data_IF_218213031408
#
_entry.id   IF_218213031408
#
_cell.length_a   1.000
_cell.length_b   1.000
_cell.length_c   1.000
_cell.angle_alpha   90.00
_cell.angle_beta   90.00
_cell.angle_gamma   90.00
#
_symmetry.space_group_name_H-M   'P 1'
#
loop_
_entity.id
_entity.type
_entity.pdbx_description
1 polymer ?
#
# COMPACT_ATOMS: atom_id res chain seq x y z
N UNK A 1 -35.27 45.98 -57.11
CA UNK A 1 -36.38 44.85 -55.85
C UNK A 1 -36.11 45.63 -54.58
N UNK A 2 -37.02 46.34 -53.70
CA UNK A 2 -38.26 46.67 -53.63
C UNK A 2 -38.69 48.22 -52.70
N UNK A 3 -39.67 48.97 -53.59
CA UNK A 3 -40.94 49.49 -54.20
C UNK A 3 -41.37 50.66 -53.80
N UNK A 4 -41.46 51.54 -54.62
CA UNK A 4 -42.33 52.13 -55.66
C UNK A 4 -43.78 51.90 -54.66
N UNK A 5 -44.43 53.23 -54.22
CA UNK A 5 -45.58 53.65 -54.92
C UNK A 5 -46.03 55.05 -55.02
N UNK A 6 -45.71 55.68 -56.06
CA UNK A 6 -46.91 57.28 -56.01
C UNK A 6 -48.04 56.57 -56.99
N UNK A 7 -49.44 57.40 -56.78
CA UNK A 7 -50.57 57.22 -57.55
C UNK A 7 -50.14 58.33 -59.02
N UNK A 8 -51.13 57.63 -59.66
CA UNK A 8 -52.27 58.30 -60.54
C UNK A 8 -52.32 59.26 -61.06
N UNK A 9 -52.80 59.38 -62.46
CA UNK A 9 -53.89 58.75 -63.38
C UNK A 9 -53.85 59.60 -64.68
N UNK A 10 -53.58 59.59 -65.77
CA UNK A 10 -54.40 59.68 -66.93
C UNK A 10 -54.37 61.09 -67.62
N UNK A 11 -54.08 61.22 -68.94
CA UNK A 11 -55.14 60.83 -70.13
C UNK A 11 -54.65 61.06 -71.26
N UNK A 12 -53.84 60.55 -72.04
CA UNK A 12 -54.25 59.90 -73.45
C UNK A 12 -54.12 61.00 -74.54
N UNK A 13 -53.76 61.68 -75.21
CA UNK A 13 -53.92 61.65 -76.62
C UNK A 13 -52.42 61.64 -77.76
N UNK A 14 -52.71 60.58 -78.18
CA UNK A 14 -51.58 61.24 -79.54
C UNK A 14 -51.63 61.87 -81.05
N UNK A 15 -50.70 61.89 -81.75
CA UNK A 15 -51.08 62.78 -83.29
C UNK A 15 -51.20 64.12 -83.06
N UNK A 16 -51.60 64.90 -82.24
CA UNK A 16 -51.01 66.33 -82.72
C UNK A 16 -49.95 66.78 -82.02
N UNK A 17 -48.92 66.52 -81.15
CA UNK A 17 -47.81 66.94 -80.41
C UNK A 17 -46.63 67.39 -81.85
N UNK A 18 -46.62 66.60 -82.40
CA UNK A 18 -45.67 66.55 -84.03
C UNK A 18 -46.09 67.58 -85.04
N UNK A 19 -47.09 68.39 -84.72
CA UNK A 19 -47.12 69.30 -85.91
C UNK A 19 -46.85 70.81 -84.74
N UNK A 20 -47.04 70.86 -83.18
CA UNK A 20 -46.59 72.50 -82.71
C UNK A 20 -45.21 71.89 -82.79
N UNK A 21 -44.18 70.92 -82.71
CA UNK A 21 -42.92 71.13 -83.15
C UNK A 21 -42.60 71.65 -84.55
N UNK A 22 -43.48 71.95 -85.23
CA UNK A 22 -43.06 72.35 -86.80
C UNK A 22 -43.49 73.58 -86.71
N UNK A 23 -44.27 74.27 -86.24
CA UNK A 23 -44.82 75.35 -86.38
C UNK A 23 -44.17 76.20 -84.67
N UNK A 24 -43.92 76.01 -83.80
CA UNK A 24 -43.07 76.27 -82.73
C UNK A 24 -41.80 76.84 -83.12
N UNK A 25 -40.56 75.99 -84.24
CA UNK A 25 -39.74 76.37 -84.90
C UNK A 25 -39.73 77.66 -85.84
N UNK A 26 -41.48 77.54 -86.42
CA UNK A 26 -41.57 78.72 -87.89
C UNK A 26 -41.61 80.17 -86.81
N UNK A 27 -42.11 79.71 -85.61
CA UNK A 27 -42.30 80.93 -84.55
C UNK A 27 -41.32 81.54 -84.19
N UNK A 28 -40.27 80.64 -84.41
CA UNK A 28 -38.77 81.26 -83.58
C UNK A 28 -38.13 81.88 -84.52
N UNK A 29 -37.94 81.11 -85.95
CA UNK A 29 -37.58 82.02 -86.64
C UNK A 29 -37.98 83.34 -87.49
N UNK A 30 -39.27 83.47 -86.97
CA UNK A 30 -40.02 84.41 -87.09
C UNK A 30 -39.45 85.73 -86.56
N UNK A 31 -39.58 85.14 -84.55
CA UNK A 31 -38.82 86.17 -83.99
C UNK A 31 -37.55 86.43 -83.74
N UNK A 32 -36.67 85.48 -84.55
CA UNK A 32 -35.60 85.44 -84.51
C UNK A 32 -35.14 86.45 -86.32
N UNK A 33 -35.88 86.62 -86.99
CA UNK A 33 -35.22 87.20 -88.07
C UNK A 33 -35.88 88.65 -87.98
N UNK A 34 -37.05 89.22 -86.94
CA UNK A 34 -37.78 89.97 -86.90
C UNK A 34 -36.74 90.87 -86.04
N UNK A 35 -36.29 90.48 -85.28
CA UNK A 35 -34.77 91.41 -84.08
C UNK A 35 -34.02 91.95 -84.76
N UNK A 36 -33.65 91.41 -85.95
CA UNK A 36 -32.11 91.31 -86.71
C UNK A 36 -32.42 93.23 -87.42
N UNK A 37 -32.90 93.62 -87.64
CA UNK A 37 -33.27 94.50 -88.56
C UNK A 37 -33.82 96.01 -88.23
N UNK A 38 -33.65 96.10 -87.06
CA UNK A 38 -34.02 97.54 -85.48
C UNK A 38 -32.55 97.39 -85.12
N UNK A 39 -31.57 96.85 -85.11
CA UNK A 39 -30.18 96.84 -84.61
C UNK A 39 -28.98 97.15 -85.46
N UNK A 40 -29.29 97.69 -86.44
CA UNK A 40 -28.31 98.16 -87.57
C UNK A 40 -27.85 99.35 -87.20
N UNK A 41 -26.47 99.83 -87.28
CA UNK A 41 -26.33 101.04 -86.65
C UNK A 41 -26.13 101.49 -88.08
N UNK A 42 -26.86 102.81 -88.13
CA UNK A 42 -26.84 103.45 -89.39
C UNK A 42 -25.69 103.85 -89.58
N UNK A 43 -24.92 104.11 -91.26
CA UNK A 43 -23.96 104.57 -91.35
C UNK A 43 -24.64 106.25 -91.66
N UNK A 44 -23.22 107.01 -91.16
CA UNK A 44 -23.74 108.61 -91.04
C UNK A 44 -23.32 108.93 -92.68
N UNK A 45 -24.32 109.82 -93.04
CA UNK A 45 -24.14 110.24 -94.28
C UNK A 45 -22.96 111.47 -93.72
N UNK A 46 -21.96 111.91 -94.81
CA UNK A 46 -20.81 112.71 -94.96
C UNK A 46 -21.18 114.61 -94.25
N UNK A 47 -21.40 115.00 -93.09
CA UNK A 47 -21.82 116.34 -92.57
C UNK A 47 -20.20 117.02 -92.25
N UNK A 48 -19.70 117.68 -93.45
CA UNK A 48 -18.60 118.96 -93.37
C UNK A 48 -18.29 118.58 -91.86
N UNK A 49 -16.91 118.41 -91.36
CA UNK A 49 -16.41 118.70 -89.97
C UNK A 49 -15.42 120.09 -90.18
N UNK A 50 -15.48 121.15 -88.91
CA UNK A 50 -14.69 122.11 -88.98
C UNK A 50 -13.19 121.88 -88.86
N UNK A 51 -12.18 122.64 -89.37
CA UNK A 51 -10.94 122.49 -89.39
C UNK A 51 -10.59 122.06 -87.93
N UNK A 52 -9.48 120.95 -87.73
CA UNK A 52 -8.51 120.94 -86.83
C UNK A 52 -8.48 119.29 -85.58
N UNK A 53 -9.75 118.22 -86.37
CA UNK A 53 -9.70 117.18 -85.98
C UNK A 53 -9.66 115.82 -86.93
N UNK A 54 -8.56 114.82 -86.57
CA UNK A 54 -8.54 113.49 -87.30
C UNK A 54 -9.34 112.83 -87.02
N UNK A 55 -9.83 111.73 -87.57
CA UNK A 55 -10.00 110.18 -87.11
C UNK A 55 -9.45 109.41 -87.33
N UNK A 56 -9.41 108.21 -87.00
CA UNK A 56 -8.47 106.84 -87.05
C UNK A 56 -9.91 105.66 -87.19
N UNK A 57 -9.45 104.78 -88.15
CA UNK A 57 -10.33 103.19 -88.16
C UNK A 57 -9.77 102.43 -86.53
N UNK A 58 -11.05 101.74 -86.20
CA UNK A 58 -10.64 100.70 -85.31
C UNK A 58 -10.56 99.58 -85.97
N UNK A 59 -10.60 98.54 -85.00
CA UNK A 59 -9.91 97.15 -85.35
C UNK A 59 -10.54 95.91 -84.12
N UNK A 60 -11.20 94.95 -84.10
CA UNK A 60 -11.99 94.12 -83.62
C UNK A 60 -10.56 93.44 -82.99
N UNK A 61 -10.85 92.83 -81.27
CA UNK A 61 -9.78 92.12 -81.19
C UNK A 61 -10.63 91.24 -79.51
N UNK A 62 -10.58 90.21 -79.42
CA UNK A 62 -11.12 88.90 -78.43
C UNK A 62 -10.88 89.62 -76.85
N UNK A 63 -12.00 89.56 -76.36
CA UNK A 63 -12.68 90.10 -74.84
C UNK A 63 -12.28 88.53 -73.98
N UNK A 64 -11.72 88.37 -73.43
CA UNK A 64 -11.54 86.98 -72.24
C UNK A 64 -12.26 87.31 -71.24
N UNK A 65 -13.08 86.76 -70.71
CA UNK A 65 -13.85 87.46 -69.18
C UNK A 65 -13.41 86.18 -68.44
N UNK A 66 -12.04 85.88 -67.69
CA UNK A 66 -11.95 85.18 -66.80
C UNK A 66 -12.73 85.38 -65.38
N UNK A 67 -13.39 84.38 -65.12
CA UNK A 67 -14.26 84.41 -63.92
C UNK A 67 -13.08 83.88 -62.78
N UNK A 68 -12.70 84.51 -61.93
CA UNK A 68 -11.46 84.12 -60.31
C UNK A 68 -12.36 83.37 -60.10
N UNK A 69 -12.11 82.41 -59.56
CA UNK A 69 -12.51 81.69 -57.92
C UNK A 69 -11.55 81.06 -57.39
N UNK A 70 -11.10 82.46 -56.40
CA UNK A 70 -10.26 81.61 -55.29
C UNK A 70 -10.24 80.48 -54.11
N UNK A 71 -9.76 79.32 -54.64
CA UNK A 71 -9.96 78.58 -53.70
C UNK A 71 -8.96 77.79 -52.84
N UNK A 72 -8.85 77.48 -52.12
CA UNK A 72 -7.53 77.10 -51.16
C UNK A 72 -7.12 76.11 -51.67
N UNK A 73 -5.72 75.99 -51.98
CA UNK A 73 -4.94 74.45 -51.85
C UNK A 73 -4.63 73.59 -51.09
N UNK A 74 -5.16 72.50 -50.46
CA UNK A 74 -4.73 71.70 -49.44
C UNK A 74 -4.26 70.51 -50.23
N UNK A 75 -3.12 69.55 -49.20
CA UNK A 75 -2.27 69.23 -49.54
C UNK A 75 -3.40 67.32 -49.78
N UNK A 76 -2.70 66.50 -51.11
CA UNK A 76 -3.87 65.69 -51.06
C UNK A 76 -3.92 64.87 -49.93
N UNK A 77 -2.68 64.20 -49.46
CA UNK A 77 -2.44 63.54 -47.84
C UNK A 77 -1.47 64.12 -47.04
N UNK A 78 -1.67 64.98 -46.06
CA UNK A 78 -1.08 65.49 -44.92
C UNK A 78 -1.14 64.45 -43.86
N UNK A 79 -0.12 64.08 -43.20
CA UNK A 79 -0.04 63.13 -41.72
C UNK A 79 0.70 63.90 -40.90
N UNK A 80 0.32 64.13 -40.06
CA UNK A 80 0.94 64.55 -38.79
C UNK A 80 1.35 63.52 -37.45
N UNK A 81 2.24 62.87 -38.07
CA UNK A 81 3.48 61.89 -37.18
C UNK A 81 3.58 62.31 -35.33
N UNK A 82 3.83 61.64 -34.75
CA UNK A 82 4.28 61.11 -33.38
C UNK A 82 4.67 59.78 -33.13
N UNK A 83 5.68 59.63 -32.48
CA UNK A 83 5.81 58.88 -31.55
C UNK A 83 4.55 58.18 -30.81
N UNK A 84 4.83 57.15 -30.83
CA UNK A 84 3.60 56.08 -30.11
C UNK A 84 3.94 55.66 -28.75
N UNK A 85 5.28 55.90 -28.67
CA UNK A 85 6.06 55.52 -27.24
C UNK A 85 6.63 56.61 -26.97
N UNK A 86 6.52 56.47 -25.16
CA UNK A 86 7.40 58.04 -24.62
C UNK A 86 8.60 57.13 -24.25
N UNK A 87 9.78 57.99 -24.56
CA UNK A 87 11.06 58.13 -24.30
C UNK A 87 11.49 59.41 -24.83
N UNK A 88 13.05 59.31 -24.88
CA UNK A 88 14.17 60.38 -25.19
C UNK A 88 14.00 59.93 -27.25
N UNK A 89 14.12 61.50 -28.18
CA UNK A 89 14.52 61.14 -29.13
C UNK A 89 15.97 60.71 -29.23
N UNK A 90 16.95 59.18 -30.20
CA UNK A 90 18.12 59.22 -30.21
C UNK A 90 18.60 59.94 -31.42
N UNK A 91 18.36 59.21 -32.42
CA UNK A 91 18.08 59.97 -33.63
C UNK A 91 17.29 60.20 -35.17
N UNK A 92 17.50 61.46 -35.77
CA UNK A 92 16.83 61.77 -36.63
C UNK A 92 17.47 61.31 -38.40
N UNK A 93 16.77 60.14 -39.08
CA UNK A 93 17.28 60.06 -40.16
C UNK A 93 16.71 60.50 -41.81
N UNK A 94 16.45 61.64 -41.07
CA UNK A 94 15.63 62.20 -42.74
C UNK A 94 15.72 63.75 -42.17
N UNK A 95 15.50 64.77 -43.25
CA UNK A 95 15.97 66.39 -43.41
C UNK A 95 14.45 66.53 -44.13
N UNK A 96 13.89 67.79 -43.38
CA UNK A 96 13.04 68.55 -44.11
C UNK A 96 13.19 68.75 -45.62
N UNK A 97 12.04 68.22 -46.31
CA UNK A 97 12.32 68.47 -48.08
C UNK A 97 13.17 66.77 -48.42
N UNK A 98 13.60 66.43 -47.76
CA UNK A 98 13.95 64.60 -48.17
C UNK A 98 12.12 63.73 -48.86
N UNK A 99 12.30 62.94 -49.90
CA UNK A 99 11.16 62.49 -49.93
C UNK A 99 11.77 60.84 -49.68
N UNK A 100 10.18 60.60 -48.92
CA UNK A 100 10.31 59.72 -48.27
C UNK A 100 9.14 58.09 -48.98
N UNK A 101 9.41 56.79 -48.45
CA UNK A 101 8.55 56.39 -49.06
C UNK A 101 8.08 55.08 -47.94
N UNK A 102 6.95 54.86 -48.31
CA UNK A 102 6.12 54.16 -47.30
C UNK A 102 7.19 53.06 -46.45
N UNK A 103 6.92 53.25 -44.78
CA UNK A 103 7.89 52.09 -43.84
C UNK A 103 9.12 52.80 -43.91
N UNK A 104 9.92 54.02 -44.90
CA UNK A 104 10.78 54.19 -44.23
C UNK A 104 11.09 54.98 -42.70
N UNK A 105 12.05 54.55 -42.02
CA UNK A 105 12.68 55.22 -40.77
C UNK A 105 12.72 56.63 -40.54
N UNK A 106 11.97 57.78 -39.88
CA UNK A 106 12.00 58.95 -39.84
C UNK A 106 12.87 59.53 -38.92
N UNK A 107 12.21 58.98 -37.72
CA UNK A 107 13.30 59.43 -36.65
C UNK A 107 13.10 57.44 -35.55
N UNK A 108 13.80 57.90 -34.20
CA UNK A 108 14.44 56.76 -33.43
C UNK A 108 14.50 57.12 -32.30
N UNK A 109 13.72 56.69 -31.07
CA UNK A 109 13.56 57.40 -29.37
C UNK A 109 14.10 55.90 -29.10
N UNK A 110 15.23 56.29 -27.83
CA UNK A 110 15.54 55.46 -26.97
C UNK A 110 14.90 53.70 -26.58
N UNK A 111 15.41 52.98 -27.21
CA UNK A 111 14.84 51.29 -27.21
C UNK A 111 15.83 50.69 -26.52
N UNK A 112 16.70 51.26 -25.68
CA UNK A 112 17.74 50.09 -24.68
C UNK A 112 16.62 49.70 -23.63
N UNK A 113 15.87 50.28 -22.84
CA UNK A 113 14.72 49.48 -21.87
C UNK A 113 13.69 48.22 -22.81
N UNK A 114 13.24 49.04 -24.04
CA UNK A 114 12.38 48.40 -24.72
C UNK A 114 13.43 47.09 -25.12
N UNK A 115 14.15 46.64 -25.30
CA UNK A 115 14.59 46.00 -26.37
C UNK A 115 15.16 44.95 -24.97
N UNK A 116 15.47 45.15 -23.47
CA UNK A 116 15.48 44.57 -22.46
C UNK A 116 14.33 44.11 -21.93
N UNK A 117 13.51 44.81 -22.33
CA UNK A 117 11.42 44.61 -22.12
C UNK A 117 11.14 43.02 -22.99
N UNK A 118 11.66 42.95 -24.57
CA UNK A 118 11.78 42.45 -25.23
C UNK A 118 12.47 40.78 -24.81
N UNK A 119 14.03 41.09 -24.36
CA UNK A 119 14.43 40.16 -24.12
C UNK A 119 14.18 39.09 -22.86
N UNK A 120 13.66 40.30 -21.90
CA UNK A 120 13.13 39.51 -20.61
C UNK A 120 11.76 38.59 -21.38
N UNK A 121 11.01 39.45 -21.67
CA UNK A 121 9.71 38.26 -22.49
C UNK A 121 10.02 37.45 -23.28
N UNK A 122 11.24 37.49 -24.24
CA UNK A 122 11.73 36.09 -24.69
C UNK A 122 12.27 34.95 -23.67
N UNK A 123 13.00 35.34 -23.06
CA UNK A 123 13.61 34.59 -21.37
C UNK A 123 12.32 33.78 -20.76
N UNK A 124 10.64 34.80 -20.09
CA UNK A 124 9.65 33.88 -19.89
C UNK A 124 9.11 33.10 -20.96
N UNK A 125 8.92 33.08 -21.99
CA UNK A 125 8.60 32.58 -22.60
C UNK A 125 9.16 30.68 -23.16
N UNK A 126 10.91 31.35 -22.93
CA UNK A 126 11.64 29.99 -23.73
C UNK A 126 11.33 29.10 -21.78
N UNK A 127 11.19 30.09 -20.66
CA UNK A 127 11.07 29.54 -19.64
C UNK A 127 9.37 28.40 -19.37
N UNK A 128 8.42 29.12 -20.30
CA UNK A 128 7.25 28.67 -20.00
C UNK A 128 6.78 27.77 -20.60
N UNK A 129 7.56 28.09 -21.92
CA UNK A 129 7.73 26.42 -23.11
C UNK A 129 8.69 25.43 -22.11
N UNK A 130 9.54 25.55 -21.80
CA UNK A 130 9.94 24.74 -20.57
C UNK A 130 9.79 23.65 -19.73
N UNK A 131 9.34 24.35 -19.07
CA UNK A 131 7.92 24.11 -17.97
C UNK A 131 6.48 23.19 -18.48
N UNK A 132 6.17 23.56 -19.76
CA UNK A 132 5.54 22.95 -20.20
C UNK A 132 5.81 21.43 -20.56
N UNK A 133 6.99 21.29 -21.57
CA UNK A 133 7.52 20.19 -22.58
C UNK A 133 8.50 19.59 -20.58
N UNK A 134 8.28 20.10 -19.66
CA UNK A 134 8.87 19.30 -18.59
C UNK A 134 7.54 18.43 -18.04
N UNK A 135 6.19 19.00 -17.91
CA UNK A 135 5.59 18.45 -17.73
C UNK A 135 4.78 17.12 -18.44
N UNK A 136 4.88 17.32 -19.90
CA UNK A 136 4.82 16.14 -21.05
C UNK A 136 5.48 15.36 -20.85
N UNK A 137 6.56 15.51 -20.70
CA UNK A 137 8.14 14.25 -20.14
C UNK A 137 7.68 13.11 -19.86
N UNK A 138 6.94 14.28 -18.26
CA UNK A 138 6.48 13.46 -17.06
C UNK A 138 7.79 12.99 -16.53
N UNK A 139 7.32 11.71 -15.61
CA UNK A 139 8.74 11.02 -14.87
C UNK A 139 9.78 10.60 -15.69
N UNK A 140 10.78 11.04 -15.47
CA UNK A 140 12.15 10.24 -15.75
C UNK A 140 12.79 9.02 -15.95
N UNK A 141 13.12 8.47 -16.79
CA UNK A 141 13.47 6.88 -16.55
C UNK A 141 14.20 6.64 -15.56
N UNK A 142 15.02 7.11 -14.79
CA UNK A 142 15.96 7.23 -13.47
C UNK A 142 14.43 6.82 -12.47
N UNK A 143 13.74 7.90 -11.95
CA UNK A 143 12.81 8.01 -11.47
C UNK A 143 11.73 6.97 -11.39
N UNK A 144 11.66 6.39 -12.45
CA UNK A 144 10.40 5.40 -12.91
C UNK A 144 11.65 4.07 -12.32
N UNK A 145 12.46 3.93 -12.85
CA UNK A 145 13.33 2.54 -12.14
C UNK A 145 13.69 2.93 -10.81
N UNK A 146 13.90 3.96 -10.02
CA UNK A 146 13.80 3.86 -8.69
C UNK A 146 12.79 3.61 -8.10
N UNK A 147 11.47 4.03 -8.32
CA UNK A 147 10.32 3.64 -7.98
C UNK A 147 9.47 1.83 -8.37
N UNK A 148 10.39 1.58 -9.55
CA UNK A 148 10.04 0.16 -9.54
C UNK A 148 10.66 -0.66 -8.41
N UNK A 149 12.29 0.05 -8.50
CA UNK A 149 13.10 -1.16 -7.86
C UNK A 149 12.32 -1.03 -5.69
N UNK A 150 11.77 0.25 -5.74
CA UNK A 150 11.24 0.11 -4.29
C UNK A 150 10.14 -0.93 -4.65
N UNK A 151 9.45 -0.58 -5.18
CA UNK A 151 8.07 -1.62 -5.40
C UNK A 151 9.15 -3.34 -5.23
N UNK A 152 9.41 -3.63 -6.34
CA UNK A 152 10.35 -4.71 -6.16
C UNK A 152 10.49 -5.48 -5.06
N UNK A 153 11.45 -4.18 -4.56
CA UNK A 153 11.68 -4.14 -2.51
C UNK A 153 11.03 -4.80 -2.11
N UNK A 154 9.51 -4.06 -1.55
CA UNK A 154 8.61 -3.98 -0.79
C UNK A 154 7.79 -5.56 -1.33
N UNK A 155 7.20 -5.54 -2.72
CA UNK A 155 7.15 -7.33 -2.65
C UNK A 155 8.06 -8.57 -1.88
N UNK A 156 9.55 -8.12 -2.29
CA UNK A 156 10.25 -9.46 -2.27
C UNK A 156 9.84 -9.34 -0.18
N UNK A 157 10.19 -7.87 0.17
CA UNK A 157 9.60 -8.15 1.57
C UNK A 157 7.99 -8.85 2.42
N UNK A 158 7.10 -8.48 1.57
CA UNK A 158 5.70 -8.99 1.69
C UNK A 158 6.08 -10.92 1.38
N UNK A 159 6.49 -10.97 0.40
CA UNK A 159 6.81 -12.72 0.35
C UNK A 159 7.54 -13.04 1.47
N UNK A 160 8.67 -12.53 1.57
CA UNK A 160 9.45 -12.83 2.72
C UNK A 160 8.66 -13.39 4.12
N UNK A 161 7.77 -12.12 4.42
CA UNK A 161 7.20 -12.63 5.81
C UNK A 161 6.10 -13.50 5.31
N UNK A 162 5.46 -13.32 4.08
CA UNK A 162 4.01 -14.80 3.72
C UNK A 162 4.74 -16.13 3.57
N UNK A 163 6.09 -16.14 3.39
CA UNK A 163 6.66 -17.26 3.34
C UNK A 163 7.71 -17.98 4.27
N UNK A 164 7.27 -17.15 5.55
CA UNK A 164 8.06 -17.16 6.77
C UNK A 164 7.60 -18.47 7.72
N UNK A 165 6.67 -17.98 7.38
CA UNK A 165 5.69 -19.24 7.94
C UNK A 165 4.69 -20.08 7.36
N UNK A 166 5.21 -21.68 7.24
CA UNK A 166 3.99 -22.25 6.35
C UNK A 166 3.10 -23.09 7.15
N UNK A 167 2.61 -23.57 5.94
CA UNK A 167 0.89 -24.63 6.54
C UNK A 167 1.70 -25.59 7.12
N UNK A 168 2.69 -26.24 6.94
CA UNK A 168 3.70 -27.40 7.24
C UNK A 168 4.02 -26.62 9.19
N UNK A 169 4.53 -25.38 9.09
CA UNK A 169 5.28 -25.18 10.74
C UNK A 169 3.84 -24.40 11.25
N UNK A 170 2.62 -24.49 11.18
CA UNK A 170 1.36 -24.34 11.82
C UNK A 170 0.76 -25.60 12.28
N UNK A 171 0.66 -26.16 11.32
CA UNK A 171 0.66 -28.39 11.26
C UNK A 171 1.49 -28.50 12.18
N UNK A 172 2.72 -28.63 12.46
CA UNK A 172 3.27 -28.82 13.30
C UNK A 172 2.89 -28.66 14.92
N UNK A 173 3.02 -27.01 14.88
CA UNK A 173 2.75 -26.73 16.14
C UNK A 173 1.24 -27.09 16.66
N UNK A 174 0.19 -27.02 15.98
CA UNK A 174 -0.77 -27.93 16.55
C UNK A 174 -1.22 -29.32 16.72
N UNK A 175 0.00 -30.00 16.32
CA UNK A 175 0.40 -31.24 16.72
C UNK A 175 1.09 -31.39 18.00
N UNK A 176 1.80 -30.47 18.22
CA UNK A 176 2.95 -30.16 19.78
C UNK A 176 1.64 -29.98 20.50
N UNK A 177 0.89 -28.82 19.86
CA UNK A 177 0.23 -28.73 21.41
C UNK A 177 -0.97 -29.83 21.59
N UNK A 178 -1.90 -30.83 20.21
CA UNK A 178 -2.57 -31.77 21.21
C UNK A 178 -1.64 -32.75 21.84
N UNK A 179 -0.64 -32.84 21.11
CA UNK A 179 0.13 -34.06 22.10
C UNK A 179 0.61 -33.23 23.38
N UNK A 180 0.81 -32.14 23.88
CA UNK A 180 1.22 -31.72 25.08
C UNK A 180 -0.35 -31.71 25.97
N UNK A 181 -1.41 -31.24 25.01
CA UNK A 181 -2.30 -31.63 25.91
C UNK A 181 -3.02 -33.30 26.47
N UNK A 182 -2.90 -34.01 25.07
CA UNK A 182 -3.07 -35.64 25.58
C UNK A 182 -2.21 -35.77 26.83
N UNK A 183 -0.84 -35.67 26.74
CA UNK A 183 0.07 -36.05 27.92
C UNK A 183 -0.74 -35.42 29.42
N UNK A 184 -0.90 -34.08 29.30
CA UNK A 184 -1.91 -33.46 30.82
C UNK A 184 -2.97 -34.46 30.91
N UNK A 185 -4.10 -34.54 29.71
CA UNK A 185 -4.71 -35.66 30.08
C UNK A 185 -4.77 -36.84 30.63
N UNK A 186 -3.81 -37.31 30.32
CA UNK A 186 -3.47 -38.87 30.89
C UNK A 186 -2.88 -38.63 32.12
N UNK A 187 -1.94 -37.44 32.67
CA UNK A 187 -1.64 -37.53 34.00
C UNK A 187 -2.73 -37.29 34.95
N UNK A 188 -4.16 -36.32 34.59
CA UNK A 188 -5.10 -35.97 35.35
C UNK A 188 -5.95 -36.98 35.72
N UNK A 189 -6.12 -38.00 34.43
CA UNK A 189 -7.43 -39.31 34.53
C UNK A 189 -6.41 -40.21 35.54
N UNK A 190 -5.25 -39.86 36.20
CA UNK A 190 -4.52 -40.98 36.73
C UNK A 190 -4.75 -42.57 36.62
N UNK A 191 -4.30 -43.56 37.06
CA UNK A 191 -3.56 -44.45 36.69
C UNK A 191 -4.67 -45.63 35.36
N UNK A 192 -4.46 -45.79 34.64
CA UNK A 192 -5.80 -46.71 34.00
C UNK A 192 -6.56 -47.82 34.41
N UNK A 193 -7.50 -47.80 34.41
CA UNK A 193 -8.20 -48.94 35.00
C UNK A 193 -8.03 -50.09 35.00
N UNK A 194 -7.37 -51.34 34.31
CA UNK A 194 -6.41 -52.26 34.15
C UNK A 194 -5.10 -52.54 34.89
N UNK A 195 -4.47 -50.85 34.87
CA UNK A 195 -3.34 -51.40 35.93
C UNK A 195 -3.90 -51.48 37.21
N UNK A 196 -4.53 -50.49 37.48
CA UNK A 196 -5.59 -50.48 39.17
C UNK A 196 -6.17 -52.16 39.55
N UNK A 197 -6.51 -52.28 38.45
CA UNK A 197 -7.59 -53.93 38.93
C UNK A 197 -6.50 -54.89 38.57
N UNK A 198 -5.58 -54.80 37.87
CA UNK A 198 -4.22 -55.92 38.20
C UNK A 198 -3.58 -55.42 39.64
N UNK A 199 -3.28 -54.65 40.10
CA UNK A 199 -2.47 -54.15 41.21
C UNK A 199 -3.47 -54.36 42.62
N UNK A 200 -5.16 -53.69 42.34
CA UNK A 200 -5.74 -55.17 42.93
C UNK A 200 -5.89 -56.82 43.34
N UNK A 201 -5.55 -57.18 42.28
CA UNK A 201 -5.46 -58.52 42.22
C UNK A 201 -4.39 -59.33 42.91
N UNK A 202 -3.19 -58.28 42.96
CA UNK A 202 -2.17 -58.92 43.14
C UNK A 202 -2.05 -58.29 45.26
N UNK A 203 -2.71 -57.59 45.43
CA UNK A 203 -3.15 -57.64 46.96
C UNK A 203 -3.85 -58.86 47.24
N UNK A 204 -5.14 -58.69 46.33
CA UNK A 204 -6.20 -60.04 46.62
C UNK A 204 -4.99 -61.20 47.07
N UNK A 205 -4.46 -62.01 46.35
CA UNK A 205 -3.62 -63.07 45.93
C UNK A 205 -2.96 -63.31 47.09
N UNK A 206 -2.22 -62.04 47.51
CA UNK A 206 -0.66 -61.94 48.38
C UNK A 206 -1.71 -61.98 49.82
N UNK A 207 -3.02 -61.55 49.87
CA UNK A 207 -4.05 -61.50 51.39
C UNK A 207 -4.61 -62.99 51.64
N UNK A 208 -4.81 -63.95 50.01
CA UNK A 208 -4.95 -65.23 50.12
C UNK A 208 -4.06 -65.74 50.72
N UNK A 209 -3.01 -65.59 50.12
CA UNK A 209 -1.31 -66.40 50.78
C UNK A 209 -0.89 -66.37 51.92
N UNK A 210 -1.60 -65.10 52.55
CA UNK A 210 -1.19 -65.17 54.04
C UNK A 210 -1.94 -65.43 54.75
N UNK A 211 -3.56 -65.37 54.78
CA UNK A 211 -4.65 -66.51 54.89
C UNK A 211 -4.81 -67.84 55.25
N UNK A 212 -4.25 -68.26 53.87
CA UNK A 212 -3.84 -69.82 53.74
C UNK A 212 -2.63 -70.37 54.14
N UNK A 213 -1.50 -69.44 54.21
CA UNK A 213 -0.28 -69.91 55.28
C UNK A 213 -0.56 -69.93 56.82
N UNK A 214 -1.34 -68.69 57.18
CA UNK A 214 -1.62 -69.00 58.63
C UNK A 214 -2.44 -70.06 59.13
N UNK A 215 -3.09 -70.59 58.01
CA UNK A 215 -4.01 -71.87 58.48
C UNK A 215 -2.76 -73.17 57.88
N UNK A 216 -2.34 -73.29 57.17
CA UNK A 216 -1.41 -74.38 57.10
C UNK A 216 -0.38 -74.61 57.98
N UNK A 217 0.03 -73.58 58.50
CA UNK A 217 1.17 -73.15 59.72
C UNK A 217 0.68 -73.37 60.69
N UNK A 218 -0.43 -72.96 61.35
CA UNK A 218 -0.84 -73.80 62.54
C UNK A 218 -1.16 -74.71 63.13
N UNK A 219 -1.88 -75.65 61.32
CA UNK A 219 -2.23 -77.22 61.42
C UNK A 219 -0.74 -77.85 61.58
N UNK A 220 0.65 -77.62 60.71
CA UNK A 220 1.62 -77.90 60.89
C UNK A 220 2.14 -78.47 62.41
N UNK A 221 2.22 -77.11 62.96
CA UNK A 221 2.65 -76.85 64.71
C UNK A 221 1.92 -77.89 65.62
N UNK A 222 0.70 -77.94 65.30
CA UNK A 222 -0.42 -78.60 66.00
C UNK A 222 0.32 -80.15 65.67
N UNK A 223 0.27 -80.41 64.67
CA UNK A 223 0.68 -81.87 64.28
C UNK A 223 2.14 -81.81 65.04
N UNK A 224 3.14 -81.55 64.58
CA UNK A 224 4.04 -81.48 65.28
C UNK A 224 3.99 -81.68 66.48
N UNK A 225 3.25 -81.11 67.09
CA UNK A 225 3.38 -80.82 69.13
C UNK A 225 2.74 -82.50 69.38
N UNK A 226 1.56 -82.49 68.72
CA UNK A 226 0.60 -83.76 69.25
C UNK A 226 1.94 -85.41 68.81
N UNK A 227 3.03 -85.30 67.32
CA UNK A 227 3.69 -85.98 67.48
C UNK A 227 4.49 -86.50 68.88
N UNK A 228 5.06 -84.89 68.99
CA UNK A 228 6.10 -85.20 70.56
C UNK A 228 5.18 -85.26 71.42
N UNK A 229 3.96 -85.25 71.84
CA UNK A 229 3.30 -85.98 73.00
C UNK A 229 3.02 -87.19 72.72
N UNK A 230 3.08 -87.81 71.67
CA UNK A 230 3.03 -89.52 71.11
C UNK A 230 4.08 -89.97 71.47
N UNK A 231 5.17 -89.44 71.41
CA UNK A 231 6.42 -89.81 71.44
C UNK A 231 6.80 -89.53 72.88
N UNK A 232 6.87 -88.67 73.57
CA UNK A 232 7.08 -89.14 74.85
C UNK A 232 6.09 -90.17 75.44
N UNK A 233 4.56 -90.08 75.50
CA UNK A 233 4.06 -91.22 75.89
C UNK A 233 4.94 -92.44 75.69
N UNK A 234 5.09 -92.49 74.42
CA UNK A 234 5.90 -93.82 73.62
C UNK A 234 7.34 -94.38 74.54
N UNK A 235 8.20 -93.31 74.79
CA UNK A 235 9.31 -92.97 75.81
C UNK A 235 8.99 -93.19 76.90
N UNK A 236 7.81 -93.19 77.84
CA UNK A 236 7.53 -93.60 78.61
C UNK A 236 7.28 -94.64 79.07
N UNK A 237 6.25 -95.45 78.16
CA UNK A 237 5.91 -97.00 78.38
C UNK A 237 7.28 -97.88 78.45
N UNK A 238 8.48 -96.84 77.16
CA UNK A 238 9.29 -98.12 77.00
C UNK A 238 10.04 -98.14 78.23
N UNK A 239 9.98 -96.99 78.67
CA UNK A 239 10.62 -97.11 80.35
C UNK A 239 10.62 -98.09 81.54
N UNK A 240 9.15 -97.96 81.46
CA UNK A 240 8.16 -98.57 82.00
C UNK A 240 8.15 -100.32 81.65
N UNK A 241 8.27 -100.30 80.86
CA UNK A 241 8.73 -102.04 80.03
C UNK A 241 10.03 -101.80 80.71
N UNK A 242 11.30 -101.51 79.90
CA UNK A 242 12.91 -101.83 80.55
C UNK A 242 12.76 -101.81 82.13
N UNK A 243 11.96 -100.94 82.90
CA UNK A 243 12.03 -101.36 84.44
C UNK A 243 11.37 -102.56 84.77
N UNK A 244 10.37 -102.82 84.44
CA UNK A 244 10.17 -104.14 84.39
C UNK A 244 10.41 -105.57 84.25
N UNK A 245 11.39 -105.40 83.08
CA UNK A 245 11.92 -106.85 83.02
C UNK A 245 13.25 -106.38 83.45
N UNK A 246 14.01 -105.48 83.52
CA UNK A 246 15.09 -105.49 84.70
C UNK A 246 14.77 -105.73 85.82
N UNK A 247 14.12 -105.84 86.37
CA UNK A 247 13.63 -106.11 87.68
C UNK A 247 13.00 -107.72 87.96
N UNK A 248 12.05 -108.08 87.43
CA UNK A 248 11.88 -109.45 87.15
C UNK A 248 13.41 -110.47 86.61
N UNK A 249 13.64 -109.78 85.85
CA UNK A 249 15.52 -110.67 85.57
C UNK A 249 16.21 -110.39 86.89
N UNK A 250 16.35 -109.31 87.77
CA UNK A 250 16.66 -109.17 88.82
C UNK A 250 16.64 -110.62 89.86
N UNK A 251 15.27 -110.72 90.32
CA UNK A 251 14.85 -111.22 90.95
C UNK A 251 14.77 -112.68 90.61
N UNK A 252 14.13 -112.89 89.02
CA UNK A 252 14.83 -114.29 88.67
C UNK A 252 16.34 -114.95 88.77
N UNK A 253 17.25 -114.08 88.76
CA UNK A 253 18.82 -114.32 88.96
C UNK A 253 19.21 -114.35 90.06
N UNK A 254 18.25 -114.24 91.36
CA UNK A 254 18.74 -114.93 92.50
C UNK A 254 18.13 -115.55 92.74
N UNK A 255 17.20 -116.34 92.51
CA UNK A 255 16.23 -117.73 92.49
C UNK A 255 17.27 -118.73 91.45
N UNK A 256 18.05 -118.54 90.13
CA UNK A 256 18.64 -119.30 89.52
C UNK A 256 20.00 -119.91 90.21
N UNK A 257 20.06 -120.72 90.55
CA UNK A 257 21.73 -121.28 90.58
C UNK A 257 23.03 -121.22 89.85
N UNK A 258 22.26 -121.39 88.51
CA UNK A 258 23.35 -121.42 87.22
C UNK A 258 22.94 -119.87 86.76
N UNK A 259 22.77 -118.90 87.15
CA UNK A 259 22.33 -117.66 86.39
C UNK A 259 21.10 -117.27 85.63
N UNK A 260 20.94 -116.10 85.17
CA UNK A 260 19.99 -115.76 83.91
C UNK A 260 20.24 -116.66 82.52
N UNK A 261 19.04 -117.08 81.91
CA UNK A 261 19.27 -117.40 80.31
C UNK A 261 19.54 -116.66 79.34
N UNK A 262 20.09 -116.88 78.38
CA UNK A 262 20.41 -116.04 77.54
C UNK A 262 19.07 -115.50 76.76
N UNK A 263 18.26 -115.97 77.06
CA UNK A 263 17.26 -115.38 76.32
C UNK A 263 16.73 -114.27 76.88
N UNK A 264 16.96 -114.28 78.69
CA UNK A 264 16.66 -113.50 79.46
C UNK A 264 17.29 -112.22 79.23
N UNK A 265 18.41 -112.40 79.23
CA UNK A 265 19.53 -110.82 78.90
C UNK A 265 19.35 -110.16 77.51
N UNK A 266 18.92 -111.28 76.33
CA UNK A 266 18.36 -110.58 74.90
C UNK A 266 16.96 -109.56 75.06
N UNK A 267 16.09 -110.49 76.22
CA UNK A 267 14.66 -109.53 76.34
C UNK A 267 14.99 -108.22 76.60
N UNK A 268 16.02 -107.87 78.13
CA UNK A 268 16.03 -106.78 78.87
C UNK A 268 16.82 -106.07 77.62
N UNK A 269 18.27 -106.70 76.73
CA UNK A 269 18.84 -105.75 76.14
C UNK A 269 18.02 -105.07 74.99
N UNK A 270 16.85 -105.99 74.39
CA UNK A 270 15.72 -105.50 73.52
C UNK A 270 14.66 -104.16 74.26
N UNK A 271 14.66 -104.59 75.13
CA UNK A 271 13.48 -103.25 75.96
C UNK A 271 14.67 -101.93 76.28
N UNK A 272 15.96 -102.51 76.70
CA UNK A 272 16.54 -101.48 76.49
C UNK A 272 17.21 -100.20 75.37
N UNK A 273 17.07 -101.09 74.03
CA UNK A 273 17.09 -100.81 72.63
C UNK A 273 15.75 -99.75 72.59
N UNK A 274 14.56 -100.57 73.13
CA UNK A 274 13.58 -99.97 72.76
C UNK A 274 13.42 -98.48 73.56
N UNK A 275 13.93 -98.34 74.52
CA UNK A 275 14.34 -96.90 74.82
C UNK A 275 14.59 -96.33 74.47
N UNK A 276 16.00 -96.81 73.83
CA UNK A 276 16.78 -95.56 73.16
C UNK A 276 15.92 -95.09 72.03
N UNK A 277 15.59 -96.18 71.32
CA UNK A 277 14.55 -95.65 70.10
C UNK A 277 13.39 -95.10 70.28
N UNK A 278 12.96 -94.83 71.22
CA UNK A 278 11.75 -93.94 71.55
C UNK A 278 12.55 -92.67 72.03
N UNK A 279 13.78 -92.39 72.73
CA UNK A 279 14.65 -91.21 73.05
C UNK A 279 14.77 -90.40 72.03
N UNK A 280 15.26 -91.52 70.70
CA UNK A 280 15.86 -91.04 69.56
C UNK A 280 14.47 -90.27 68.95
N UNK A 281 13.41 -91.04 68.91
CA UNK A 281 12.18 -90.58 67.84
C UNK A 281 11.58 -89.67 68.88
N UNK A 282 11.89 -88.95 70.13
CA UNK A 282 11.14 -88.10 70.94
C UNK A 282 12.07 -86.93 70.49
N UNK A 283 13.55 -87.04 70.49
CA UNK A 283 14.42 -85.72 69.93
C UNK A 283 13.79 -85.27 68.79
N UNK A 284 13.95 -86.33 67.15
CA UNK A 284 13.64 -86.33 66.37
C UNK A 284 12.18 -85.29 66.08
N UNK A 285 11.19 -85.65 67.20
CA UNK A 285 9.94 -85.37 67.14
C UNK A 285 9.89 -83.60 67.65
N UNK A 286 10.32 -83.79 69.04
CA UNK A 286 10.98 -82.17 69.25
C UNK A 286 11.77 -81.42 68.26
N UNK A 287 12.67 -81.79 67.38
CA UNK A 287 13.40 -80.94 66.24
C UNK A 287 12.60 -80.42 65.21
N UNK A 288 11.01 -81.44 65.28
CA UNK A 288 10.65 -81.32 64.11
C UNK A 288 9.10 -80.17 64.43
N UNK A 289 9.07 -80.18 65.84
CA UNK A 289 7.99 -79.41 66.31
C UNK A 289 8.99 -77.50 66.29
N UNK A 290 10.03 -77.51 66.78
CA UNK A 290 11.20 -76.27 66.65
C UNK A 290 11.82 -75.90 65.11
N UNK A 291 11.58 -76.61 64.47
CA UNK A 291 11.92 -76.44 62.66
C UNK A 291 9.87 -75.83 62.33
N UNK A 292 9.15 -76.51 62.72
CA UNK A 292 7.50 -76.05 62.86
C UNK A 292 7.47 -74.05 62.73
N UNK A 293 7.64 -74.58 64.16
CA UNK A 293 7.89 -72.90 64.64
C UNK A 293 8.59 -72.08 64.15
N UNK A 294 10.20 -72.09 63.13
CA UNK A 294 10.44 -71.44 62.83
C UNK A 294 10.00 -71.17 61.36
N UNK A 295 9.50 -72.40 60.91
CA UNK A 295 8.68 -71.65 59.60
C UNK A 295 7.73 -71.21 59.52
N UNK A 296 6.93 -70.93 60.73
CA UNK A 296 5.86 -70.26 60.84
C UNK A 296 5.73 -69.05 60.76
N UNK A 297 6.78 -68.47 61.87
CA UNK A 297 7.83 -67.05 61.58
C UNK A 297 8.00 -67.07 60.31
N UNK A 298 9.14 -67.85 59.97
CA UNK A 298 9.32 -67.03 58.67
C UNK A 298 8.56 -67.04 57.47
N UNK A 299 7.44 -68.05 57.16
CA UNK A 299 6.66 -67.66 56.03
C UNK A 299 5.76 -66.52 56.48
N UNK A 300 4.96 -66.71 57.20
CA UNK A 300 4.70 -65.35 57.57
C UNK A 300 5.24 -64.12 57.84
N UNK A 301 6.45 -64.33 57.80
CA UNK A 301 6.91 -62.69 57.72
C UNK A 301 7.55 -62.39 55.83
N UNK A 302 7.24 -63.50 55.11
CA UNK A 302 7.50 -63.31 53.92
C UNK A 302 6.05 -63.25 53.48
N UNK A 303 5.19 -63.50 53.88
CA UNK A 303 3.71 -63.52 53.25
C UNK A 303 3.33 -61.71 54.12
N UNK A 304 3.55 -61.30 54.60
CA UNK A 304 3.40 -59.86 55.22
C UNK A 304 4.35 -58.85 54.65
N UNK A 305 5.47 -59.21 53.84
CA UNK A 305 6.11 -58.97 53.48
C UNK A 305 5.55 -58.62 51.92
N UNK A 306 4.88 -59.76 51.35
CA UNK A 306 4.27 -59.79 50.15
C UNK A 306 3.35 -58.86 50.01
N UNK A 307 2.49 -58.76 50.90
CA UNK A 307 1.31 -58.32 51.22
C UNK A 307 1.34 -56.52 51.17
N UNK A 308 2.68 -56.14 52.09
CA UNK A 308 2.96 -55.03 51.61
C UNK A 308 3.82 -54.59 50.77
N UNK A 309 3.98 -55.41 50.03
CA UNK A 309 4.96 -54.80 48.74
C UNK A 309 3.78 -54.78 47.52
N UNK A 310 2.64 -55.69 47.58
CA UNK A 310 1.35 -55.53 46.82
C UNK A 310 0.53 -54.19 47.12
N UNK A 311 0.85 -53.43 48.52
CA UNK A 311 -0.42 -52.74 48.73
C UNK A 311 0.45 -51.30 48.50
N UNK A 312 1.78 -50.67 48.64
CA UNK A 312 2.49 -50.34 48.06
C UNK A 312 2.66 -50.26 46.91
N UNK A 313 2.36 -50.99 45.91
CA UNK A 313 2.60 -50.54 44.69
C UNK A 313 1.25 -50.23 44.22
N UNK A 314 0.02 -50.53 44.82
CA UNK A 314 -1.14 -49.91 44.15
C UNK A 314 -1.49 -48.63 44.95
N UNK A 315 -0.93 -48.59 46.29
CA UNK A 315 -0.69 -47.03 46.40
C UNK A 315 0.10 -45.90 45.82
N UNK A 316 1.27 -46.82 45.33
CA UNK A 316 1.87 -45.28 44.39
C UNK A 316 1.32 -45.08 43.38
N UNK A 317 0.31 -46.40 42.27
CA UNK A 317 -0.69 -45.91 41.72
C UNK A 317 -1.57 -45.15 41.97
N UNK A 318 -2.66 -45.20 43.05
CA UNK A 318 -3.60 -44.10 43.74
C UNK A 318 -2.69 -42.60 43.82
N UNK A 319 -1.55 -42.59 43.89
CA UNK A 319 -0.90 -41.08 44.32
C UNK A 319 -0.59 -40.50 43.38
N UNK A 320 -1.07 -41.00 41.80
CA UNK A 320 -0.95 -40.32 40.67
C UNK A 320 -0.40 -39.63 40.44
N UNK A 321 -0.11 -38.51 38.98
CA UNK A 321 0.64 -37.77 39.06
C UNK A 321 0.79 -36.88 39.97
N UNK A 322 2.33 -36.92 40.30
CA UNK A 322 3.03 -36.01 41.08
C UNK A 322 2.74 -33.97 40.66
N UNK A 323 2.87 -33.51 42.03
CA UNK A 323 2.23 -31.80 41.04
C UNK A 323 3.42 -31.18 40.43
N UNK A 324 4.75 -31.72 40.38
CA UNK A 324 5.50 -31.56 39.18
C UNK A 324 5.34 -31.76 38.17
N UNK A 325 4.87 -33.15 38.11
CA UNK A 325 4.47 -33.84 36.76
C UNK A 325 3.06 -32.64 35.91
N UNK A 326 2.60 -32.70 36.46
CA UNK A 326 1.59 -31.94 36.15
C UNK A 326 1.77 -30.51 36.05
N UNK A 327 3.07 -29.45 36.69
CA UNK A 327 3.17 -28.56 36.16
C UNK A 327 3.95 -28.81 35.17
N UNK A 328 4.67 -29.54 34.84
CA UNK A 328 5.43 -29.38 33.86
C UNK A 328 4.98 -29.63 32.28
N UNK A 329 3.67 -30.60 32.46
CA UNK A 329 2.74 -30.67 31.64
C UNK A 329 1.87 -29.63 31.11
N UNK A 330 1.41 -29.06 32.40
CA UNK A 330 0.86 -27.55 32.42
C UNK A 330 1.33 -26.59 31.57
N UNK A 331 2.91 -26.70 31.93
CA UNK A 331 4.05 -25.60 30.92
C UNK A 331 4.10 -25.61 29.93
N UNK A 332 4.42 -27.14 29.19
CA UNK A 332 4.29 -27.98 28.30
C UNK A 332 3.33 -27.35 27.03
N UNK A 333 1.71 -27.83 27.38
CA UNK A 333 0.85 -26.96 27.00
C UNK A 333 0.66 -25.54 26.52
N UNK A 334 1.35 -24.61 28.05
CA UNK A 334 1.36 -23.35 27.56
C UNK A 334 2.35 -22.46 26.40
N UNK A 335 3.66 -23.16 26.53
CA UNK A 335 4.58 -23.50 25.41
C UNK A 335 4.41 -23.08 24.23
N UNK A 336 3.73 -24.52 24.09
CA UNK A 336 3.20 -25.16 22.71
C UNK A 336 1.96 -24.09 21.93
N UNK A 337 0.92 -23.36 22.99
CA UNK A 337 0.15 -22.82 22.93
C UNK A 337 0.34 -21.16 22.10
N UNK A 338 1.48 -20.87 23.49
CA UNK A 338 2.52 -19.76 22.61
C UNK A 338 3.25 -19.78 21.63
N UNK A 339 3.52 -20.66 21.14
CA UNK A 339 4.14 -20.96 19.70
C UNK A 339 3.48 -20.99 18.27
N UNK A 340 2.14 -21.50 18.72
CA UNK A 340 1.29 -21.66 17.66
C UNK A 340 0.58 -19.87 17.40
N UNK A 341 0.35 -19.21 18.75
CA UNK A 341 0.27 -18.19 18.81
C UNK A 341 1.00 -16.93 18.02
N UNK A 342 2.23 -17.05 18.23
CA UNK A 342 3.40 -16.69 17.59
C UNK A 342 3.17 -16.94 15.68
N UNK A 343 3.01 -17.98 15.17
CA UNK A 343 2.67 -18.12 13.82
C UNK A 343 1.28 -17.69 13.18
N UNK A 344 0.58 -17.74 14.37
CA UNK A 344 -0.89 -17.69 13.93
C UNK A 344 -1.63 -16.30 14.02
N UNK A 345 -1.37 -15.96 15.56
CA UNK A 345 -1.85 -14.33 16.41
C UNK A 345 -1.50 -13.08 15.61
N UNK A 346 -1.78 -12.33 16.31
CA UNK A 346 -2.07 -10.48 15.82
C UNK A 346 -0.21 -10.20 15.79
N UNK A 347 0.85 -10.76 15.76
CA UNK A 347 1.59 -10.44 15.36
C UNK A 347 2.07 -10.61 14.03
N UNK A 348 2.22 -11.65 13.50
CA UNK A 348 2.48 -12.17 12.45
C UNK A 348 1.47 -11.66 11.08
N UNK A 349 0.35 -11.34 11.30
CA UNK A 349 -1.25 -10.86 10.64
C UNK A 349 -0.60 -9.25 10.92
N UNK A 350 0.10 -8.67 11.77
CA UNK A 350 0.22 -7.17 11.62
C UNK A 350 1.54 -7.01 10.66
N UNK A 351 2.45 -7.78 10.68
CA UNK A 351 3.36 -7.78 10.29
C UNK A 351 3.12 -8.01 8.72
N UNK A 352 2.61 -8.76 8.18
CA UNK A 352 1.88 -9.08 6.91
C UNK A 352 1.49 -7.71 6.44
N UNK A 353 -0.08 -7.39 7.38
CA UNK A 353 -0.35 -6.56 6.79
C UNK A 353 0.60 -5.04 6.47
N UNK A 354 1.21 -4.63 7.54
CA UNK A 354 2.20 -3.65 7.27
C UNK A 354 3.42 -3.62 6.27
N UNK A 355 3.71 -5.08 5.62
CA UNK A 355 4.60 -5.12 4.08
C UNK A 355 3.29 -5.27 3.45
N UNK A 356 1.99 -6.20 3.23
CA UNK A 356 1.64 -5.13 2.21
C UNK A 356 1.24 -3.79 2.32
N UNK A 357 1.21 -2.72 2.82
CA UNK A 357 0.75 -1.29 3.64
C UNK A 357 2.16 -0.76 2.38
N UNK A 358 3.08 -1.62 2.49
CA UNK A 358 4.55 -0.87 2.25
C UNK A 358 4.39 -1.04 0.10
N UNK A 359 3.88 -2.22 0.30
CA UNK A 359 3.57 -2.47 -1.33
C UNK A 359 2.43 -1.65 -2.57
N UNK A 360 1.47 -1.62 -1.49
CA UNK A 360 0.67 -0.56 -1.95
C UNK A 360 1.02 0.81 -1.49
N UNK A 361 2.05 1.07 -0.93
CA UNK A 361 2.50 2.67 -0.89
C UNK A 361 3.19 2.86 -1.74
N UNK A 362 4.27 1.66 -2.18
CA UNK A 362 5.50 1.94 -3.31
C UNK A 362 4.31 1.65 -4.68
N UNK A 363 3.47 1.09 -4.55
CA UNK A 363 2.44 0.77 -6.13
C UNK A 363 2.39 2.88 -6.41
N UNK A 364 0.89 3.11 -5.17
CA UNK A 364 0.84 4.30 -5.40
C UNK A 364 1.33 5.63 -5.78
N UNK A 365 3.11 5.43 -5.54
CA UNK A 365 4.20 5.92 -5.68
C UNK A 365 4.50 6.21 -7.25
N UNK A 366 4.67 4.79 -7.43
CA UNK A 366 4.88 4.34 -9.18
C UNK A 366 3.45 4.46 -10.15
N UNK A 367 2.49 4.82 -9.43
CA UNK A 367 1.14 5.07 -10.30
C UNK A 367 1.44 6.39 -10.76
N UNK A 368 1.72 7.27 -9.47
CA UNK A 368 1.76 8.77 -9.49
C UNK A 368 2.61 9.08 -10.74
N UNK A 369 3.80 8.61 -10.50
CA UNK A 369 5.10 8.86 -11.64
C UNK A 369 4.66 8.47 -13.07
N UNK A 370 3.15 7.36 -13.10
CA UNK A 370 3.07 6.77 -14.50
C UNK A 370 1.93 7.58 -15.03
N UNK A 371 1.33 8.18 -13.95
CA UNK A 371 0.05 8.98 -13.71
C UNK A 371 -0.01 10.20 -15.05
N UNK A 372 -0.94 10.22 -16.16
CA UNK A 372 -0.83 11.82 -16.97
C UNK A 372 -1.06 13.05 -16.13
N UNK A 373 -0.56 14.18 -16.24
CA UNK A 373 -0.48 15.33 -16.24
C UNK A 373 -2.14 15.78 -16.04
N UNK A 374 -2.54 15.54 -15.09
CA UNK A 374 -3.98 16.25 -15.06
C UNK A 374 -4.44 17.50 -15.98
N UNK A 375 -5.47 17.44 -16.61
CA UNK A 375 -5.76 18.13 -18.05
C UNK A 375 -5.76 19.75 -16.95
N UNK A 376 -6.16 20.12 -15.75
CA UNK A 376 -6.07 21.21 -14.93
C UNK A 376 -4.62 21.74 -15.46
N UNK A 377 -3.35 21.10 -14.76
CA UNK A 377 -1.77 21.55 -15.04
C UNK A 377 -1.51 21.88 -16.07
N UNK A 378 -1.95 20.82 -17.03
CA UNK A 378 -1.86 21.02 -19.00
C UNK A 378 -2.03 22.27 -19.37
N UNK A 379 -3.70 22.18 -19.17
CA UNK A 379 -4.20 24.02 -19.21
C UNK A 379 -3.62 25.13 -18.86
N UNK A 380 -2.93 24.83 -17.55
CA UNK A 380 -2.73 25.84 -16.44
C UNK A 380 -1.40 26.41 -17.26
N UNK A 381 -0.09 25.54 -17.55
CA UNK A 381 1.34 25.32 -18.10
C UNK A 381 1.01 26.11 -19.75
N UNK A 382 -0.25 25.18 -20.36
CA UNK A 382 -0.44 25.85 -21.84
C UNK A 382 -0.74 27.80 -21.64
N UNK A 383 -1.62 28.02 -20.90
CA UNK A 383 -2.28 28.66 -20.71
C UNK A 383 -0.80 30.11 -20.08
N UNK A 384 0.10 29.76 -19.35
CA UNK A 384 1.09 30.31 -19.28
C UNK A 384 2.16 30.72 -20.57
N UNK A 385 2.28 29.38 -21.65
CA UNK A 385 2.88 29.70 -22.30
C UNK A 385 2.00 30.61 -23.40
N UNK A 386 1.10 30.66 -23.69
CA UNK A 386 0.13 31.91 -24.45
C UNK A 386 0.31 33.26 -23.73
N UNK A 387 0.76 33.40 -22.68
CA UNK A 387 0.62 34.85 -21.78
C UNK A 387 1.83 34.94 -21.97
N UNK A 388 3.07 34.26 -22.26
CA UNK A 388 4.21 34.81 -22.47
C UNK A 388 4.44 34.87 -23.72
N UNK A 389 3.94 34.63 -24.44
CA UNK A 389 3.93 34.77 -26.08
C UNK A 389 3.17 35.96 -26.24
N UNK A 390 1.97 36.26 -25.95
CA UNK A 390 1.91 37.63 -25.90
C UNK A 390 2.52 39.03 -25.27
N UNK A 391 3.17 38.66 -24.53
CA UNK A 391 4.29 39.77 -23.64
C UNK A 391 4.90 39.91 -24.51
N UNK A 392 5.56 39.25 -25.30
CA UNK A 392 6.58 38.78 -26.38
C UNK A 392 6.29 39.50 -27.49
N UNK A 393 4.92 39.24 -28.34
CA UNK A 393 4.11 40.19 -29.04
C UNK A 393 4.20 41.50 -29.03
N UNK A 394 3.76 42.03 -27.24
CA UNK A 394 3.43 43.39 -26.98
C UNK A 394 4.76 43.81 -26.83
N UNK A 395 5.67 43.27 -25.94
CA UNK A 395 6.75 44.12 -26.16
C UNK A 395 7.54 44.25 -27.80
N UNK A 396 7.53 43.23 -28.46
CA UNK A 396 7.88 43.33 -30.11
C UNK A 396 7.45 44.89 -30.45
N UNK A 397 5.92 44.90 -30.52
CA UNK A 397 4.97 46.15 -31.08
C UNK A 397 5.49 47.26 -30.03
N UNK A 398 5.83 47.12 -29.39
CA UNK A 398 6.59 48.47 -28.21
C UNK A 398 7.52 48.84 -28.69
N UNK A 399 8.79 47.44 -29.49
CA UNK A 399 10.28 48.04 -29.80
C UNK A 399 9.82 48.62 -31.20
N UNK A 400 9.08 48.36 -31.85
CA UNK A 400 8.65 48.67 -33.19
C UNK A 400 8.47 50.12 -33.61
N UNK A 401 7.24 50.19 -32.04
CA UNK A 401 6.76 51.64 -31.87
C UNK A 401 7.67 52.87 -31.76
N UNK A 402 8.94 52.27 -31.35
CA UNK A 402 9.88 53.21 -31.29
C UNK A 402 10.90 53.77 -32.36
N UNK A 403 10.54 53.74 -32.95
CA UNK A 403 10.64 53.87 -34.64
C UNK A 403 9.62 54.15 -35.40
N UNK A 404 9.72 55.96 -35.67
CA UNK A 404 8.50 56.50 -36.66
C UNK A 404 8.70 56.21 -38.11
N UNK A 405 8.04 55.88 -38.24
CA UNK A 405 8.04 55.54 -39.93
C UNK A 405 6.91 56.13 -40.75
N UNK A 406 6.89 56.37 -42.28
CA UNK A 406 6.23 56.97 -42.90
C UNK A 406 5.32 56.23 -43.17
N UNK A 407 3.95 56.51 -43.03
CA UNK A 407 2.89 55.39 -43.28
C UNK A 407 2.83 55.43 -45.05
N UNK A 408 3.24 56.63 -46.03
CA UNK A 408 3.06 56.25 -47.27
C UNK A 408 4.14 56.97 -47.67
N UNK A 409 4.60 57.14 -49.26
CA UNK A 409 5.52 57.96 -49.81
C UNK A 409 5.17 59.53 -49.83
N UNK A 410 6.08 60.83 -49.31
CA UNK A 410 5.85 61.80 -49.12
C UNK A 410 7.07 62.58 -49.36
N UNK A 411 7.05 63.59 -49.33
CA UNK A 411 8.33 64.74 -48.78
C UNK A 411 7.60 65.47 -47.20
N UNK A 412 8.78 65.20 -46.76
CA UNK A 412 8.94 65.75 -45.38
C UNK A 412 8.79 67.66 -45.29
N UNK A 413 7.69 67.92 -44.85
CA UNK A 413 7.34 69.50 -44.66
C UNK A 413 7.93 70.14 -44.06
N UNK A 414 7.95 69.48 -42.62
CA UNK A 414 8.93 69.92 -40.90
C UNK A 414 8.60 69.03 -39.99
N UNK A 415 9.99 69.26 -39.47
CA UNK A 415 10.62 68.08 -38.19
C UNK A 415 10.22 69.04 -36.99
N UNK A 416 9.82 68.95 -36.06
CA UNK A 416 9.42 69.61 -35.08
C UNK A 416 9.96 68.40 -33.89
N UNK A 417 11.07 68.13 -33.71
CA UNK A 417 11.39 67.35 -33.31
C UNK A 417 13.16 67.48 -32.83
N UNK A 418 13.67 67.49 -31.96
CA UNK A 418 15.43 67.69 -31.19
C UNK A 418 15.71 66.36 -30.61
N UNK A 419 17.72 65.76 -31.00
CA UNK A 419 17.94 64.63 -30.21
C UNK A 419 18.05 65.30 -28.58
N UNK A 420 18.10 64.38 -28.14
CA UNK A 420 17.90 64.41 -26.97
C UNK A 420 16.20 64.85 -25.97
N UNK A 421 15.73 65.49 -26.38
CA UNK A 421 14.03 65.97 -26.13
C UNK A 421 13.60 64.85 -25.86
N UNK A 422 12.12 64.94 -25.29
CA UNK A 422 10.88 63.51 -24.94
C UNK A 422 10.47 63.92 -26.34
N UNK A 423 9.90 62.61 -26.68
CA UNK A 423 9.43 62.34 -27.67
C UNK A 423 8.02 62.66 -27.93
N UNK A 424 7.29 63.88 -27.65
CA UNK A 424 6.28 64.70 -28.02
C UNK A 424 6.27 65.87 -29.04
N UNK A 425 7.97 65.59 -29.89
CA UNK A 425 7.65 66.32 -30.99
C UNK A 425 7.26 64.95 -32.04
N UNK A 426 6.96 65.98 -33.56
CA UNK A 426 5.92 65.89 -34.30
C UNK A 426 6.25 65.95 -36.12
N UNK A 427 6.78 65.43 -37.05
CA UNK A 427 6.88 65.29 -38.05
C UNK A 427 6.00 65.29 -38.96
N UNK A 428 5.25 66.42 -39.59
CA UNK A 428 4.32 66.54 -40.78
C UNK A 428 4.81 66.08 -41.99
N UNK A 429 4.13 65.15 -42.98
CA UNK A 429 4.90 64.83 -44.27
C UNK A 429 3.14 64.61 -44.98
#
# INVERSE_FOLDING_TARGET
MASAETPRKKSRNGRRRLIFIIGGVLLVLVACAGGAFLLAPKAPASGTLPAGWQTVSASVGTISSTVSATGNIEPAAEAKLSFSQSGSVTEILVREGDAVQAGAPLARVDSAGLRLSLEQAQADLRQAQADYEDLLAGATSAELAEAQARLAQARSQYQQTATSVSAADINAARADLAAAQARLDRLMAGPASDELASANEQVQRAQSSLDQGRVDLAAAKDRARVDVDTRANALRNAQDAYSRVYWENQELERSLPNGLTQERKDQETQALRAVSDAEAALRAAQVAYDQAKLDEVNTQRANEAALKSAIASRDKLLGGAKAEDLADARAAVQRAQAKLDQLTGANHASELASSQSGVQIAQAGLDKLTADPSKANLTSREAAVIRAEVAVKQAQRSLDLATLTAPFAATISSIEMNIGEPAEGSAII
#
